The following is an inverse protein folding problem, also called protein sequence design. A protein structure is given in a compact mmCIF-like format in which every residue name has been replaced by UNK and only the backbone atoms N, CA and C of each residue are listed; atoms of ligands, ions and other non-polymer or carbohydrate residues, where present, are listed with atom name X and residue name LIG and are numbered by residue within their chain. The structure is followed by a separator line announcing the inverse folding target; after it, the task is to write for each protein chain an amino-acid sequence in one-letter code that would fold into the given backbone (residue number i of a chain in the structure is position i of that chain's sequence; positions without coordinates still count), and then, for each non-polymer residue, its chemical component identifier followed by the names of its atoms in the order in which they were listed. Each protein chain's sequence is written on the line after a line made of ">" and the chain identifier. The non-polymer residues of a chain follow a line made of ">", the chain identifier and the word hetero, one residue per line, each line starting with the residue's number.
data_IF_869009355411
#
_entry.id   IF_869009355411
#
_cell.length_a   1.000
_cell.length_b   1.000
_cell.length_c   1.000
_cell.angle_alpha   90.00
_cell.angle_beta   90.00
_cell.angle_gamma   90.00
#
_symmetry.space_group_name_H-M   'P 1'
#
loop_
_entity.id
_entity.type
_entity.pdbx_description
1 polymer ?
#
# COMPACT_ATOMS: atom_id res chain seq x y z
N UNK A 1 -13.25 3.67 18.67
CA UNK A 1 -12.95 2.12 18.08
C UNK A 1 -12.07 1.97 18.53
N UNK A 2 -12.45 0.47 19.09
CA UNK A 2 -11.16 -0.14 20.25
C UNK A 2 -9.77 -0.81 19.60
N UNK A 3 -9.03 -0.74 20.35
CA UNK A 3 -8.02 -1.11 19.99
C UNK A 3 -7.38 -2.34 19.43
N UNK A 4 -8.72 -3.37 19.89
CA UNK A 4 -8.61 -4.84 19.55
C UNK A 4 -9.33 -5.29 18.46
N UNK A 5 -9.89 -4.04 17.75
CA UNK A 5 -11.05 -4.01 16.27
C UNK A 5 -9.63 -3.59 15.63
N UNK A 6 -8.72 -2.59 15.64
CA UNK A 6 -8.01 -2.07 14.58
C UNK A 6 -6.81 -3.43 14.35
N UNK A 7 -6.23 -4.32 15.32
CA UNK A 7 -5.82 -5.46 14.79
C UNK A 7 -6.01 -6.77 14.13
N UNK A 8 -7.45 -6.95 14.48
CA UNK A 8 -8.44 -7.92 13.90
C UNK A 8 -8.83 -7.39 12.63
N UNK A 9 -8.70 -5.92 12.13
CA UNK A 9 -9.36 -5.65 10.67
C UNK A 9 -7.91 -5.91 10.02
N UNK A 10 -6.29 -5.47 10.67
CA UNK A 10 -5.40 -5.26 9.82
C UNK A 10 -4.85 -6.67 9.85
N UNK A 11 -4.95 -8.01 10.87
CA UNK A 11 -4.91 -9.14 10.78
C UNK A 11 -5.80 -9.73 9.46
N UNK A 12 -6.93 -9.45 9.51
CA UNK A 12 -7.92 -9.74 8.52
C UNK A 12 -7.42 -9.49 7.25
N UNK A 13 -7.02 -7.87 6.95
CA UNK A 13 -6.79 -7.29 5.79
C UNK A 13 -5.59 -8.37 5.43
N UNK A 14 -4.28 -8.86 6.17
CA UNK A 14 -3.04 -9.45 5.78
C UNK A 14 -3.11 -10.75 4.93
N UNK A 15 -4.14 -11.07 5.73
CA UNK A 15 -4.24 -12.96 5.67
C UNK A 15 -5.31 -12.85 4.42
N UNK A 16 -5.67 -11.88 4.20
CA UNK A 16 -6.85 -11.55 2.24
C UNK A 16 -6.15 -11.66 1.61
N UNK A 17 -4.75 -11.03 1.74
CA UNK A 17 -3.21 -10.25 1.38
C UNK A 17 -2.46 -11.21 0.93
N UNK A 18 -2.06 -12.40 1.52
CA UNK A 18 -1.00 -13.41 1.48
C UNK A 18 -1.22 -13.76 0.01
N UNK A 19 -2.59 -14.49 0.28
CA UNK A 19 -2.60 -15.88 -0.91
C UNK A 19 -3.22 -14.83 -2.55
N UNK A 20 -3.88 -13.95 -2.25
CA UNK A 20 -4.28 -13.07 -3.60
C UNK A 20 -3.31 -11.79 -3.52
N UNK A 21 -2.06 -12.39 -3.51
CA UNK A 21 -0.98 -11.13 -4.21
C UNK A 21 -0.82 -9.96 -5.25
N UNK A 22 -1.12 -10.98 -6.21
CA UNK A 22 -1.61 -10.64 -8.16
C UNK A 22 -2.57 -9.98 -8.32
N UNK A 23 -4.33 -10.60 -7.41
CA UNK A 23 -5.17 -9.71 -7.34
C UNK A 23 -5.43 -8.55 -6.92
N UNK A 24 -4.95 -8.76 -5.51
CA UNK A 24 -4.68 -7.29 -5.02
C UNK A 24 -3.64 -5.84 -6.12
N UNK A 25 -2.79 -6.52 -6.45
CA UNK A 25 -2.42 -5.14 -7.41
C UNK A 25 -3.31 -5.37 -8.47
N UNK A 26 -3.74 -6.39 -9.23
CA UNK A 26 -4.88 -5.54 -10.38
C UNK A 26 -5.66 -5.22 -9.96
N UNK A 27 -6.23 -5.08 -8.30
CA UNK A 27 -7.12 -4.06 -7.85
C UNK A 27 -6.35 -3.19 -7.69
N UNK A 28 -5.23 -2.98 -7.12
CA UNK A 28 -4.66 -1.48 -6.39
C UNK A 28 -4.27 -0.70 -7.77
N UNK A 29 -4.16 -1.27 -8.92
CA UNK A 29 -3.57 -0.88 -10.24
C UNK A 29 -4.28 -0.11 -10.82
N UNK A 30 -5.70 -1.31 -11.17
CA UNK A 30 -6.56 -1.13 -11.86
C UNK A 30 -7.78 -0.35 -11.65
N UNK A 31 -7.73 0.13 -9.85
CA UNK A 31 -8.37 1.28 -9.36
C UNK A 31 -7.68 2.56 -9.06
N UNK A 32 -7.92 3.94 -9.62
CA UNK A 32 -7.63 5.08 -10.11
C UNK A 32 -7.36 5.45 -8.65
N UNK A 33 -8.43 5.15 -7.76
CA UNK A 33 -8.53 6.08 -6.01
C UNK A 33 -7.33 5.28 -5.25
N UNK A 34 -7.52 3.81 -5.52
CA UNK A 34 -6.47 3.12 -4.70
C UNK A 34 -5.40 3.30 -4.97
N UNK A 35 -4.93 3.16 -5.99
CA UNK A 35 -3.44 3.57 -6.44
C UNK A 35 -3.33 4.85 -5.91
N UNK A 36 -3.83 6.05 -6.41
CA UNK A 36 -3.17 7.12 -5.88
C UNK A 36 -3.32 7.26 -4.24
N UNK A 37 -4.06 6.56 -3.61
CA UNK A 37 -3.65 6.55 -1.77
C UNK A 37 -2.90 6.07 -1.46
N UNK A 38 -2.73 4.74 -1.99
CA UNK A 38 -1.40 4.05 -1.98
C UNK A 38 -0.07 5.11 -2.20
N UNK A 39 -0.04 5.16 -3.59
CA UNK A 39 1.03 6.30 -3.51
C UNK A 39 1.28 7.29 -2.89
N UNK A 40 0.30 8.09 -2.30
CA UNK A 40 -0.30 9.27 -1.64
C UNK A 40 0.55 9.06 -0.41
N UNK A 41 0.25 7.94 0.59
CA UNK A 41 1.04 7.46 1.23
C UNK A 41 2.00 6.79 1.48
N UNK A 42 2.51 6.01 0.55
CA UNK A 42 3.91 5.66 0.57
C UNK A 42 5.15 6.64 0.48
N UNK A 43 4.26 7.85 -0.44
CA UNK A 43 5.05 8.86 -0.96
C UNK A 43 5.38 10.01 0.58
N UNK A 44 4.21 9.88 1.39
CA UNK A 44 4.26 10.63 2.35
C UNK A 44 5.43 10.32 3.57
N UNK A 45 6.24 8.85 3.21
CA UNK A 45 7.50 8.34 3.97
C UNK A 45 8.78 8.94 3.18
N UNK A 46 9.36 9.64 3.91
CA UNK A 46 9.91 10.11 3.71
C UNK A 46 11.76 9.48 3.17
N UNK A 47 11.76 8.58 3.90
CA UNK A 47 12.61 7.04 3.30
C UNK A 47 12.41 6.53 2.12
N UNK A 48 11.09 6.14 1.92
CA UNK A 48 10.54 5.92 0.93
C UNK A 48 10.73 6.75 -0.53
N UNK A 49 10.49 8.06 0.06
CA UNK A 49 10.03 9.04 -0.88
C UNK A 49 11.06 9.42 -1.87
N UNK A 50 12.65 9.37 -0.70
CA UNK A 50 13.84 9.78 -1.16
C UNK A 50 14.39 8.32 -2.17
N UNK A 51 14.21 7.71 -1.37
CA UNK A 51 14.44 6.38 -2.91
C UNK A 51 13.52 5.74 -3.82
N UNK A 52 12.49 6.30 -4.05
CA UNK A 52 11.59 6.04 -4.95
C UNK A 52 12.07 7.13 -6.02
N UNK A 53 12.34 8.56 -5.57
CA UNK A 53 12.95 9.86 -6.29
C UNK A 53 14.14 9.02 -6.99
N UNK A 54 14.91 8.64 -6.41
CA UNK A 54 16.73 8.52 -6.60
C UNK A 54 16.31 7.17 -7.83
N UNK A 55 15.34 6.52 -7.33
CA UNK A 55 15.20 5.57 -8.65
C UNK A 55 14.64 5.70 -9.70
N UNK A 56 14.14 6.73 -9.64
CA UNK A 56 13.19 7.04 -10.77
C UNK A 56 13.40 8.04 -11.45
N UNK A 57 14.25 9.40 -11.03
CA UNK A 57 14.65 10.01 -11.84
C UNK A 57 16.41 10.36 -12.08
N UNK A 58 16.94 9.23 -10.94
CA UNK A 58 18.43 9.01 -11.78
C UNK A 58 18.86 8.25 -12.59
N UNK A 59 18.41 8.08 -13.95
CA UNK A 59 19.19 7.44 -14.75
C UNK A 59 19.91 8.59 -15.24
#
# INVERSE_FOLDING_TARGET
>A
MNGWTKWLVLGGLVLFLVPNRYRLLNLLLGNFLLRKFAVRAAMGIPGIRSKFIQGAFRS
#
